data_IF_016339648973
#
_entry.id   IF_016339648973
#
_cell.length_a   1.000
_cell.length_b   1.000
_cell.length_c   1.000
_cell.angle_alpha   90.00
_cell.angle_beta   90.00
_cell.angle_gamma   90.00
#
_symmetry.space_group_name_H-M   'P 1'
#
loop_
_entity.id
_entity.type
_entity.pdbx_description
1 polymer ?
#
# COMPACT_ATOMS: atom_id res chain seq x y z
N UNK A 1 -37.47 4.95 -23.30
CA UNK A 1 -36.11 5.81 -23.37
C UNK A 1 -36.00 5.64 -25.16
N UNK A 2 -36.36 4.40 -25.81
CA UNK A 2 -35.76 4.23 -27.31
C UNK A 2 -34.57 3.50 -27.60
N UNK A 3 -33.86 2.96 -26.30
CA UNK A 3 -32.93 2.37 -26.23
C UNK A 3 -33.04 1.00 -26.51
N UNK A 4 -31.93 0.14 -27.50
CA UNK A 4 -31.77 -1.14 -27.37
C UNK A 4 -31.19 -1.36 -25.90
N UNK A 5 -31.70 -3.31 -25.64
CA UNK A 5 -31.08 -3.31 -24.31
C UNK A 5 -29.33 -3.59 -24.61
N UNK A 6 -28.62 -3.42 -25.51
CA UNK A 6 -27.44 -3.40 -25.08
C UNK A 6 -26.79 -2.04 -25.19
N UNK A 7 -27.42 -1.11 -25.95
CA UNK A 7 -27.36 0.73 -25.42
C UNK A 7 -27.65 0.81 -23.96
N UNK A 8 -28.70 0.59 -23.39
CA UNK A 8 -29.00 0.60 -21.82
C UNK A 8 -27.62 0.05 -21.26
N UNK A 9 -27.73 -1.28 -21.06
CA UNK A 9 -26.45 -1.87 -20.50
C UNK A 9 -25.48 -1.36 -20.44
N UNK A 10 -25.00 -0.86 -22.08
CA UNK A 10 -23.37 -0.12 -22.18
C UNK A 10 -23.72 1.53 -21.20
N UNK A 11 -24.69 2.39 -21.29
CA UNK A 11 -24.69 3.35 -20.23
C UNK A 11 -24.81 3.05 -18.82
N UNK A 12 -25.28 1.88 -18.41
CA UNK A 12 -25.13 1.92 -17.19
C UNK A 12 -23.71 1.27 -16.95
N UNK A 13 -22.63 0.64 -17.65
CA UNK A 13 -21.61 0.83 -17.54
C UNK A 13 -20.81 1.61 -17.45
N UNK A 14 -20.97 2.68 -18.19
CA UNK A 14 -19.94 3.98 -18.48
C UNK A 14 -20.64 4.92 -17.59
N UNK A 15 -21.54 4.81 -16.73
CA UNK A 15 -22.20 5.92 -15.16
C UNK A 15 -21.35 5.14 -14.25
N UNK A 16 -21.20 3.71 -14.54
CA UNK A 16 -20.66 2.96 -13.40
C UNK A 16 -18.99 3.38 -13.16
N UNK A 17 -18.38 3.02 -14.91
CA UNK A 17 -16.83 3.43 -14.39
C UNK A 17 -16.58 4.85 -14.52
N UNK A 18 -17.48 6.10 -15.33
CA UNK A 18 -16.95 7.15 -14.78
C UNK A 18 -16.60 7.74 -13.35
N UNK A 19 -17.90 7.14 -12.45
CA UNK A 19 -17.91 7.23 -10.84
C UNK A 19 -16.59 6.70 -10.16
N UNK A 20 -16.21 5.63 -10.86
CA UNK A 20 -14.65 4.64 -10.46
C UNK A 20 -13.91 5.97 -10.89
N UNK A 21 -13.94 6.30 -12.12
CA UNK A 21 -12.66 7.47 -12.34
C UNK A 21 -12.53 8.46 -11.60
N UNK A 22 -13.60 9.60 -11.08
CA UNK A 22 -14.02 10.55 -10.14
C UNK A 22 -13.37 9.98 -9.05
N UNK A 23 -13.89 9.20 -8.29
CA UNK A 23 -13.31 8.81 -7.24
C UNK A 23 -11.93 9.04 -6.95
N UNK A 24 -11.13 8.15 -8.22
CA UNK A 24 -9.58 7.37 -8.29
C UNK A 24 -9.06 9.39 -8.47
N UNK A 25 -9.37 10.02 -9.15
CA UNK A 25 -8.89 11.39 -9.27
C UNK A 25 -9.07 12.10 -8.25
N UNK A 26 -10.01 12.00 -7.68
CA UNK A 26 -10.15 12.77 -6.47
C UNK A 26 -9.27 12.25 -5.18
N UNK A 27 -9.42 10.76 -4.37
CA UNK A 27 -8.55 10.29 -3.81
C UNK A 27 -7.09 10.88 -4.39
N UNK A 28 -6.32 11.27 -5.87
CA UNK A 28 -5.33 10.91 -6.13
C UNK A 28 -4.63 12.59 -6.50
N UNK A 29 -5.62 13.29 -7.21
CA UNK A 29 -5.32 14.54 -7.17
C UNK A 29 -5.32 15.76 -6.25
N UNK A 30 -6.36 15.78 -5.18
CA UNK A 30 -5.81 16.08 -4.20
C UNK A 30 -5.20 16.23 -3.28
N UNK A 31 -3.96 15.03 -3.40
CA UNK A 31 -3.14 14.71 -2.71
C UNK A 31 -2.20 15.08 -3.64
N UNK A 32 -2.36 15.96 -4.52
CA UNK A 32 -0.80 16.36 -5.54
C UNK A 32 -0.07 15.24 -6.51
N UNK A 33 -1.19 14.18 -6.43
CA UNK A 33 -0.46 13.13 -7.09
C UNK A 33 -1.09 12.87 -8.64
N UNK A 34 -0.55 12.65 -9.67
CA UNK A 34 -0.74 12.04 -11.01
C UNK A 34 -1.23 10.91 -11.36
N UNK A 35 -2.31 10.33 -11.73
CA UNK A 35 -2.27 8.80 -12.00
C UNK A 35 -1.54 8.38 -12.86
N UNK A 36 -0.89 9.17 -13.83
CA UNK A 36 -0.30 8.13 -15.07
C UNK A 36 1.02 8.25 -14.52
N UNK A 37 1.47 8.54 -12.90
CA UNK A 37 2.71 8.10 -12.56
C UNK A 37 3.07 7.05 -11.71
N UNK A 38 1.63 6.45 -11.89
CA UNK A 38 1.42 4.78 -11.19
C UNK A 38 0.91 3.90 -12.13
N UNK A 39 1.06 2.53 -11.63
CA UNK A 39 0.77 1.52 -12.05
C UNK A 39 -0.47 1.18 -11.58
N UNK A 40 -1.40 0.57 -11.66
CA UNK A 40 -2.63 0.33 -11.33
C UNK A 40 -2.72 -1.36 -11.26
N UNK A 41 -2.89 -1.34 -10.20
CA UNK A 41 -3.55 -2.76 -9.35
C UNK A 41 -5.28 -3.26 -9.31
N UNK A 42 -5.70 -4.04 -10.24
CA UNK A 42 -6.94 -4.31 -10.43
C UNK A 42 -7.34 -5.87 -9.99
N UNK A 43 -7.89 -6.08 -8.76
CA UNK A 43 -8.39 -6.79 -7.90
C UNK A 43 -9.75 -7.00 -7.39
N UNK A 44 -9.99 -8.13 -7.09
CA UNK A 44 -11.25 -8.66 -6.99
C UNK A 44 -12.40 -9.38 -7.83
N UNK A 45 -13.71 -9.81 -7.73
CA UNK A 45 -14.28 -10.53 -8.12
C UNK A 45 -15.02 -9.92 -10.02
N UNK A 46 -14.98 -8.84 -10.31
CA UNK A 46 -15.15 -7.68 -11.29
C UNK A 46 -14.07 -6.74 -11.51
N UNK A 47 -13.25 -6.19 -11.11
CA UNK A 47 -12.79 -4.95 -11.11
C UNK A 47 -11.99 -5.34 -12.64
N UNK A 48 -11.38 -6.49 -12.69
CA UNK A 48 -10.42 -7.16 -14.16
C UNK A 48 -10.97 -6.93 -15.33
N UNK A 49 -12.83 -6.72 -15.22
CA UNK A 49 -13.31 -6.87 -16.36
C UNK A 49 -13.57 -5.01 -16.85
N UNK A 50 -13.80 -4.58 -16.32
CA UNK A 50 -13.60 -3.16 -16.33
C UNK A 50 -12.85 -2.04 -15.98
N UNK A 51 -11.24 -2.51 -15.37
CA UNK A 51 -10.28 -2.29 -15.23
C UNK A 51 -9.10 -1.29 -16.38
N UNK A 52 -9.76 -1.75 -17.57
CA UNK A 52 -9.48 -1.26 -18.55
C UNK A 52 -10.15 -0.15 -19.26
N UNK A 53 -10.71 0.20 -19.09
CA UNK A 53 -12.00 1.77 -19.46
C UNK A 53 -11.60 2.84 -18.70
N UNK A 54 -11.74 2.42 -17.15
CA UNK A 54 -11.48 3.46 -16.63
C UNK A 54 -10.13 3.75 -16.16
N UNK A 55 -8.94 2.85 -16.54
CA UNK A 55 -7.78 3.19 -15.90
C UNK A 55 -7.17 3.82 -17.86
N UNK A 56 -7.82 3.61 -18.67
CA UNK A 56 -7.49 4.38 -20.28
C UNK A 56 -7.61 5.71 -19.62
N UNK A 57 -8.77 5.94 -19.21
CA UNK A 57 -9.32 7.58 -18.80
C UNK A 57 -8.48 8.10 -17.82
N UNK A 58 -8.29 7.53 -17.04
CA UNK A 58 -7.16 8.31 -15.77
C UNK A 58 -5.56 8.29 -17.13
N UNK A 59 -5.60 7.44 -17.97
CA UNK A 59 -4.03 7.57 -18.57
C UNK A 59 -3.28 6.41 -17.73
N UNK A 60 -3.59 6.15 -16.91
CA UNK A 60 -2.32 4.70 -16.95
C UNK A 60 -2.01 3.81 -17.59
N UNK A 61 -0.35 3.92 -17.05
CA UNK A 61 0.64 3.29 -18.33
C UNK A 61 0.51 1.64 -18.06
N UNK A 62 0.10 1.43 -17.37
CA UNK A 62 -0.06 -0.08 -16.91
C UNK A 62 -1.19 -0.68 -16.17
N UNK A 63 -2.07 -1.68 -16.23
CA UNK A 63 -3.00 -2.23 -15.17
C UNK A 63 -2.20 -3.66 -15.11
N UNK A 64 -2.32 -3.81 -13.91
CA UNK A 64 -2.01 -5.53 -13.64
C UNK A 64 -2.73 -6.15 -12.87
N UNK A 65 -3.27 -7.33 -13.17
CA UNK A 65 -4.47 -8.12 -12.88
C UNK A 65 -3.99 -8.92 -12.34
N UNK A 66 -3.82 -9.20 -11.29
CA UNK A 66 -3.00 -10.31 -10.21
C UNK A 66 -3.62 -11.51 -10.60
N UNK A 67 -3.01 -12.67 -10.63
CA UNK A 67 -3.11 -14.15 -10.60
C UNK A 67 -3.83 -14.08 -9.82
N UNK A 68 -3.66 -13.79 -8.24
CA UNK A 68 -4.52 -14.12 -7.08
C UNK A 68 -6.08 -13.20 -6.91
N UNK A 69 -5.88 -12.02 -8.55
CA UNK A 69 -7.03 -11.55 -8.52
C UNK A 69 -8.73 -11.33 -7.66
N UNK A 70 -8.90 -12.16 -7.61
CA UNK A 70 -10.46 -13.06 -7.37
C UNK A 70 -10.24 -13.27 -5.63
N UNK A 71 -8.93 -13.36 -5.18
CA UNK A 71 -8.86 -14.24 -3.68
C UNK A 71 -7.93 -13.08 -2.54
N UNK A 72 -7.50 -12.13 -4.02
CA UNK A 72 -6.29 -11.04 -3.59
C UNK A 72 -6.27 -10.46 -1.84
N UNK A 73 -7.32 -10.31 -1.56
CA UNK A 73 -7.36 -10.22 0.37
C UNK A 73 -7.03 -10.95 0.97
N UNK A 74 -7.41 -12.14 0.49
CA UNK A 74 -6.95 -13.70 1.72
C UNK A 74 -5.33 -13.72 1.26
N UNK A 75 -4.87 -13.77 -0.08
CA UNK A 75 -3.35 -13.58 -0.61
C UNK A 75 -2.70 -12.75 0.31
N UNK A 76 -3.18 -11.54 0.36
CA UNK A 76 -2.31 -10.08 1.19
C UNK A 76 -2.18 -10.85 2.45
N UNK A 77 -3.62 -11.25 2.91
CA UNK A 77 -3.84 -11.53 4.50
C UNK A 77 -2.42 -12.85 4.92
N UNK A 78 -2.36 -13.79 4.15
CA UNK A 78 -1.26 -14.94 4.40
C UNK A 78 -0.01 -13.94 3.84
N UNK A 79 0.06 -13.06 3.43
CA UNK A 79 1.49 -12.61 2.97
C UNK A 79 1.73 -11.16 4.26
N UNK A 80 1.24 -11.07 5.14
CA UNK A 80 1.71 -10.30 6.30
C UNK A 80 1.75 -10.81 7.20
N UNK A 81 2.64 -9.94 8.13
CA UNK A 81 3.59 -10.31 9.66
C UNK A 81 2.11 -10.05 10.24
N UNK A 82 2.31 -10.73 11.57
CA UNK A 82 1.33 -10.19 12.41
C UNK A 82 2.25 -8.99 13.42
N UNK A 83 1.29 -8.21 13.45
CA UNK A 83 1.93 -7.00 14.01
C UNK A 83 0.35 -6.41 14.89
N UNK A 84 1.61 -6.09 16.17
CA UNK A 84 0.57 -5.11 17.68
C UNK A 84 1.49 -4.29 17.36
N UNK A 85 0.60 -2.96 17.88
CA UNK A 85 0.94 -1.28 18.09
C UNK A 85 0.52 -1.57 19.38
N UNK A 86 1.16 -0.27 20.43
CA UNK A 86 1.67 -0.37 21.97
C UNK A 86 1.95 1.22 21.89
N UNK A 87 1.79 1.97 22.33
CA UNK A 87 1.89 2.97 22.35
C UNK A 87 1.50 3.94 23.82
N UNK A 88 1.72 5.06 24.44
CA UNK A 88 2.27 5.70 25.23
C UNK A 88 2.28 7.32 25.29
N UNK A 89 1.24 8.01 25.68
CA UNK A 89 1.26 9.40 25.85
C UNK A 89 1.73 10.01 26.64
N UNK A 90 3.11 10.84 27.00
CA UNK A 90 3.91 11.41 27.34
C UNK A 90 4.45 12.73 27.16
N UNK A 91 4.32 14.01 27.34
CA UNK A 91 5.10 15.44 26.56
C UNK A 91 6.37 15.24 27.97
N UNK A 92 7.61 14.94 26.96
CA UNK A 92 9.08 15.13 27.42
C UNK A 92 9.65 16.49 26.56
N UNK A 93 10.15 17.19 27.48
CA UNK A 93 11.26 18.01 26.44
C UNK A 93 12.27 17.33 26.01
N UNK A 94 12.77 17.86 25.09
CA UNK A 94 14.13 17.27 24.44
C UNK A 94 15.21 18.73 24.08
N UNK A 95 16.25 18.08 24.80
CA UNK A 95 16.85 16.77 25.78
C UNK A 95 16.31 16.94 27.16
N UNK A 96 15.71 15.67 27.02
CA UNK A 96 15.17 14.98 28.69
C UNK A 96 16.38 13.93 29.13
N UNK A 97 16.43 13.97 30.50
CA UNK A 97 17.03 12.72 31.56
C UNK A 97 16.86 10.98 30.95
N UNK A 98 17.69 10.53 30.86
CA UNK A 98 17.79 9.07 29.78
C UNK A 98 16.94 8.23 30.79
N UNK A 99 16.70 8.52 32.15
CA UNK A 99 16.29 7.62 33.08
C UNK A 99 14.82 7.70 33.24
N UNK A 100 13.99 9.00 32.23
CA UNK A 100 12.46 8.85 31.67
C UNK A 100 12.26 7.84 30.67
N UNK A 101 12.87 7.04 30.19
CA UNK A 101 12.59 6.31 28.88
C UNK A 101 12.25 4.93 29.08
N UNK A 102 13.26 4.03 30.39
CA UNK A 102 13.17 2.57 31.00
C UNK A 102 11.65 2.67 30.78
N UNK A 103 10.86 3.50 31.70
CA UNK A 103 9.62 3.24 32.61
C UNK A 103 8.60 3.29 31.49
N UNK A 104 8.81 3.96 30.29
CA UNK A 104 8.07 4.36 28.91
C UNK A 104 8.27 2.74 28.16
N UNK A 105 9.34 2.47 28.12
CA UNK A 105 9.57 1.34 26.93
C UNK A 105 9.53 0.06 27.85
N UNK A 106 9.94 0.00 28.57
CA UNK A 106 9.81 -1.39 29.39
C UNK A 106 8.66 -2.18 29.81
N UNK A 107 7.54 -1.21 30.24
CA UNK A 107 6.51 -2.49 29.82
C UNK A 107 5.76 -2.53 28.37
N UNK A 108 6.09 -1.66 28.11
CA UNK A 108 5.39 -1.76 26.07
C UNK A 108 6.01 -3.15 25.69
N UNK A 109 7.35 -3.44 25.52
CA UNK A 109 8.74 -4.28 25.19
C UNK A 109 8.04 -5.64 26.29
N UNK A 110 7.67 -6.05 27.09
CA UNK A 110 7.08 -6.85 28.30
C UNK A 110 6.05 -7.37 27.39
N UNK A 111 4.99 -6.63 27.29
CA UNK A 111 3.53 -7.15 26.58
C UNK A 111 3.54 -7.32 25.15
N UNK A 112 4.37 -6.54 24.81
CA UNK A 112 4.59 -7.10 23.24
C UNK A 112 5.33 -8.64 22.93
N UNK A 113 6.27 -8.49 23.78
CA UNK A 113 7.21 -10.21 23.81
C UNK A 113 6.10 -11.08 24.51
N UNK A 114 5.33 -11.00 25.50
CA UNK A 114 4.06 -11.82 25.77
C UNK A 114 3.39 -12.44 24.74
N UNK A 115 2.90 -10.99 24.37
CA UNK A 115 1.36 -11.69 23.63
C UNK A 115 1.93 -12.04 22.34
N UNK A 116 3.57 -11.81 21.26
CA UNK A 116 3.86 -12.84 20.32
C UNK A 116 4.33 -13.65 20.94
N UNK A 117 4.72 -14.44 21.80
CA UNK A 117 5.27 -15.78 22.71
C UNK A 117 3.84 -16.87 22.63
N UNK A 118 3.07 -15.88 23.33
CA UNK A 118 1.49 -16.48 22.98
C UNK A 118 0.67 -17.12 21.84
N UNK A 119 1.28 -16.27 21.09
CA UNK A 119 0.79 -16.29 19.19
C UNK A 119 1.98 -17.32 18.50
N UNK A 120 2.59 -18.06 19.27
CA UNK A 120 4.23 -18.72 18.85
C UNK A 120 5.26 -18.19 17.96
N UNK A 121 5.54 -16.55 18.17
CA UNK A 121 6.77 -16.12 17.56
C UNK A 121 7.89 -15.57 19.10
N UNK A 122 9.07 -16.12 18.60
CA UNK A 122 9.94 -16.13 19.68
C UNK A 122 11.56 -15.68 18.74
N UNK A 123 12.67 -15.06 19.29
CA UNK A 123 13.90 -15.15 18.75
C UNK A 123 13.81 -14.51 17.57
N UNK A 124 14.53 -14.95 16.57
CA UNK A 124 14.82 -14.09 15.42
C UNK A 124 13.17 -13.98 14.67
N UNK A 125 11.99 -14.90 14.78
CA UNK A 125 10.85 -13.74 14.15
C UNK A 125 10.06 -12.97 14.86
N UNK A 126 10.69 -12.40 15.86
CA UNK A 126 10.35 -11.06 16.49
C UNK A 126 11.39 -9.90 15.95
N UNK A 127 10.16 -8.92 15.38
CA UNK A 127 10.88 -7.23 15.17
C UNK A 127 10.14 -6.43 16.15
N UNK A 128 11.02 -5.73 16.79
CA UNK A 128 10.88 -4.71 17.79
C UNK A 128 11.14 -3.10 16.82
N UNK A 129 10.22 -2.42 16.03
CA UNK A 129 10.13 -1.62 15.75
C UNK A 129 9.95 -0.30 16.62
N UNK A 130 10.63 0.79 17.03
CA UNK A 130 10.28 1.71 17.90
C UNK A 130 10.19 3.32 17.55
N UNK A 131 9.48 3.86 17.58
CA UNK A 131 9.15 5.37 17.29
C UNK A 131 8.50 6.29 18.29
N UNK A 132 9.37 7.56 17.99
CA UNK A 132 8.54 8.84 18.64
C UNK A 132 7.98 9.78 18.22
N UNK A 133 6.39 9.98 18.27
CA UNK A 133 6.00 11.45 17.95
C UNK A 133 6.62 12.91 18.43
N UNK A 134 7.58 13.89 17.52
CA UNK A 134 8.06 14.80 18.03
C UNK A 134 7.38 16.04 17.36
N UNK A 135 7.67 16.86 18.11
CA UNK A 135 6.78 18.50 17.34
C UNK A 135 7.87 19.79 18.01
N UNK A 136 7.82 20.71 17.56
CA UNK A 136 8.30 21.79 18.18
C UNK A 136 7.23 22.45 19.07
N UNK A 137 7.71 22.70 19.98
CA UNK A 137 7.16 23.31 21.35
C UNK A 137 5.98 24.63 20.81
N UNK A 138 4.67 24.51 21.48
CA UNK A 138 3.39 24.96 21.20
C UNK A 138 2.99 24.27 19.52
N UNK A 139 3.69 23.67 18.94
CA UNK A 139 2.70 23.40 17.29
C UNK A 139 2.23 22.20 17.93
N UNK A 140 0.84 21.94 16.98
CA UNK A 140 0.26 20.88 17.18
C UNK A 140 0.60 19.49 16.33
N UNK A 141 0.68 20.25 14.86
CA UNK A 141 1.45 18.98 14.34
C UNK A 141 2.55 17.61 14.56
N UNK A 142 2.63 16.71 14.62
CA UNK A 142 3.31 16.20 15.24
C UNK A 142 4.42 15.33 13.89
N UNK A 143 5.31 14.80 13.78
CA UNK A 143 6.49 13.82 13.01
C UNK A 143 7.04 12.66 13.99
N UNK A 144 6.34 11.67 13.05
CA UNK A 144 6.92 10.02 13.85
C UNK A 144 8.19 9.68 13.28
N UNK A 145 9.29 9.98 14.42
CA UNK A 145 10.42 9.51 13.87
C UNK A 145 11.01 8.53 14.58
N UNK A 146 11.51 7.46 13.70
CA UNK A 146 12.15 6.10 14.09
C UNK A 146 13.46 6.11 14.95
N UNK A 147 13.08 5.29 15.89
CA UNK A 147 14.33 5.05 16.95
C UNK A 147 15.71 4.26 16.47
N UNK A 148 15.91 3.79 15.43
CA UNK A 148 15.62 2.28 14.71
C UNK A 148 17.42 2.23 15.08
N UNK A 149 18.02 3.81 14.74
CA UNK A 149 19.49 3.96 15.01
C UNK A 149 19.80 4.29 16.20
N UNK A 150 19.32 4.28 17.11
CA UNK A 150 19.84 5.13 18.46
C UNK A 150 19.51 4.37 19.24
N UNK A 151 18.85 2.86 19.59
CA UNK A 151 18.75 2.32 20.65
C UNK A 151 19.94 1.24 20.38
N UNK A 152 20.64 1.42 21.90
CA UNK A 152 20.07 1.82 23.50
C UNK A 152 19.98 3.29 23.01
N UNK A 153 19.41 4.20 24.03
CA UNK A 153 19.43 5.69 23.74
C UNK A 153 20.60 6.31 24.96
N UNK A 154 21.26 7.09 24.04
CA UNK A 154 22.38 7.97 24.97
C UNK A 154 21.82 8.99 24.78
N UNK A 155 22.78 10.06 25.24
CA UNK A 155 22.84 11.74 25.25
C UNK A 155 23.01 11.84 23.72
N UNK A 156 23.75 11.38 22.94
CA UNK A 156 24.16 11.15 21.84
C UNK A 156 23.48 10.49 20.46
N UNK A 157 22.46 9.55 21.11
CA UNK A 157 21.49 9.23 20.31
C UNK A 157 20.36 10.33 20.58
N UNK A 158 19.99 10.79 21.67
CA UNK A 158 19.25 12.06 21.70
C UNK A 158 19.45 13.35 20.96
N UNK A 159 20.65 13.38 20.55
CA UNK A 159 20.92 14.73 19.97
C UNK A 159 21.22 14.37 18.01
N UNK A 160 21.07 12.71 17.93
CA UNK A 160 20.48 12.86 16.35
C UNK A 160 19.18 12.13 16.44
N UNK A 161 18.15 11.97 16.99
CA UNK A 161 17.00 12.19 16.99
C UNK A 161 16.36 13.32 16.88
N UNK A 162 17.10 14.21 17.33
CA UNK A 162 16.64 16.11 16.90
C UNK A 162 16.66 16.07 15.52
N UNK A 163 18.39 15.78 15.01
CA UNK A 163 18.46 15.87 13.83
C UNK A 163 17.88 14.77 12.94
N UNK A 164 17.31 13.65 13.12
CA UNK A 164 16.23 13.04 12.43
C UNK A 164 15.25 13.91 12.13
N UNK A 165 14.27 13.75 13.31
CA UNK A 165 13.28 15.32 13.42
C UNK A 165 13.33 15.84 12.80
N UNK A 166 14.42 16.92 12.44
CA UNK A 166 14.42 18.11 11.89
C UNK A 166 14.46 17.48 10.01
N UNK A 167 15.02 16.58 9.92
CA UNK A 167 15.59 16.03 8.30
C UNK A 167 14.39 15.79 7.90
N UNK A 168 13.16 14.87 8.77
CA UNK A 168 12.05 14.62 8.54
C UNK A 168 11.07 15.75 8.70
N UNK A 169 10.67 16.57 9.36
CA UNK A 169 9.93 18.04 9.42
C UNK A 169 10.37 18.28 7.87
N UNK A 170 11.42 18.89 7.43
CA UNK A 170 11.99 19.77 6.54
C UNK A 170 11.59 18.73 4.63
N UNK A 171 11.06 17.92 5.33
CA UNK A 171 10.90 16.97 4.02
C UNK A 171 9.57 16.63 3.74
N UNK A 172 8.87 17.14 4.72
CA UNK A 172 7.62 17.33 5.00
C UNK A 172 6.89 18.54 5.03
N UNK A 173 7.59 19.70 4.95
CA UNK A 173 6.90 20.95 5.30
C UNK A 173 8.03 22.12 4.31
N UNK A 174 9.05 21.82 3.75
CA UNK A 174 9.75 22.30 3.11
C UNK A 174 11.20 22.63 3.57
N UNK A 175 12.39 22.84 2.73
CA UNK A 175 13.48 22.99 3.39
C UNK A 175 13.57 24.49 4.06
N UNK A 176 14.14 24.47 5.13
CA UNK A 176 14.12 26.08 5.71
C UNK A 176 13.39 25.95 6.92
N UNK A 177 12.75 24.79 6.75
CA UNK A 177 11.08 24.98 8.11
C UNK A 177 11.45 24.43 9.74
N UNK A 178 12.60 24.11 9.31
CA UNK A 178 12.99 23.52 10.72
C UNK A 178 13.48 24.74 11.99
N UNK A 179 13.03 24.73 13.09
CA UNK A 179 13.23 25.87 13.84
C UNK A 179 13.41 25.28 15.43
N UNK A 180 14.47 24.81 15.56
CA UNK A 180 14.93 24.25 16.35
C UNK A 180 15.23 25.18 18.10
N UNK A 181 15.21 26.51 17.50
CA UNK A 181 14.85 27.40 18.84
C UNK A 181 13.68 27.53 19.69
N UNK A 182 12.55 27.04 18.95
CA UNK A 182 11.52 26.45 19.40
C UNK A 182 11.24 25.55 20.27
N UNK A 183 12.17 24.98 20.88
CA UNK A 183 12.60 23.87 21.05
C UNK A 183 11.89 22.94 20.99
N UNK A 184 11.79 21.51 21.53
CA UNK A 184 11.36 20.24 20.63
C UNK A 184 10.77 19.39 21.55
N UNK A 185 9.46 18.86 21.75
CA UNK A 185 8.95 18.04 22.82
C UNK A 185 8.47 16.30 22.02
N UNK A 186 8.85 15.43 22.93
CA UNK A 186 8.47 14.01 22.71
C UNK A 186 7.15 13.98 23.08
N UNK A 187 6.37 13.54 22.28
CA UNK A 187 4.97 13.65 22.60
C UNK A 187 4.45 11.99 22.75
N UNK A 188 4.60 11.18 22.16
CA UNK A 188 4.21 9.90 22.26
C UNK A 188 5.60 8.90 21.45
N UNK A 189 5.23 7.69 22.27
CA UNK A 189 6.14 6.53 22.35
C UNK A 189 5.57 5.76 21.66
N UNK A 190 5.91 4.71 20.63
CA UNK A 190 5.61 3.95 20.03
C UNK A 190 6.17 2.62 19.74
N UNK A 191 5.94 1.75 20.32
CA UNK A 191 6.47 0.06 19.63
C UNK A 191 5.51 -0.62 18.63
N UNK A 192 5.87 -0.76 17.97
CA UNK A 192 5.29 -1.61 16.05
C UNK A 192 6.38 -2.96 16.49
N UNK A 193 5.59 -3.91 17.14
CA UNK A 193 6.22 -5.58 17.51
C UNK A 193 5.51 -6.59 16.49
N UNK A 194 6.48 -7.03 15.50
CA UNK A 194 6.22 -7.60 14.70
C UNK A 194 6.48 -9.30 14.57
N UNK A 195 5.42 -10.20 14.43
CA UNK A 195 5.73 -11.53 14.53
C UNK A 195 5.92 -11.68 12.57
N UNK A 196 6.98 -12.63 12.47
CA UNK A 196 7.61 -12.95 11.15
C UNK A 196 6.84 -14.44 10.71
N UNK A 197 6.04 -13.94 9.91
CA UNK A 197 5.10 -15.21 9.17
C UNK A 197 6.00 -15.44 8.25
N UNK A 198 5.74 -16.80 7.53
CA UNK A 198 6.44 -17.39 6.41
C UNK A 198 5.64 -16.68 5.17
N UNK A 199 5.89 -15.97 3.89
CA UNK A 199 5.39 -15.85 3.35
C UNK A 199 5.41 -16.64 2.28
N UNK A 200 4.45 -16.76 1.22
CA UNK A 200 4.42 -17.47 -0.15
C UNK A 200 5.43 -17.15 -0.67
N UNK A 201 5.82 -17.96 -1.65
CA UNK A 201 7.08 -18.19 -2.85
C UNK A 201 6.05 -16.89 -3.59
N UNK A 202 7.44 -15.83 -4.41
CA UNK A 202 6.57 -15.40 -5.55
C UNK A 202 7.95 -14.90 -5.96
N UNK A 203 8.76 -16.18 -6.26
CA UNK A 203 9.60 -16.08 -7.31
C UNK A 203 9.35 -16.25 -8.60
N UNK A 204 9.47 -15.53 -9.76
CA UNK A 204 9.38 -15.35 -10.96
C UNK A 204 9.37 -16.85 -11.68
N UNK A 205 8.45 -16.75 -12.51
CA UNK A 205 7.94 -17.99 -13.37
C UNK A 205 8.80 -17.83 -14.41
N UNK A 206 9.48 -18.84 -14.85
CA UNK A 206 10.47 -18.99 -16.33
C UNK A 206 9.56 -18.54 -17.59
N UNK A 207 9.70 -18.06 -18.76
CA UNK A 207 9.25 -17.29 -19.82
C UNK A 207 8.77 -18.20 -20.67
N UNK A 208 8.03 -18.65 -21.23
CA UNK A 208 7.56 -19.73 -22.62
C UNK A 208 7.13 -19.06 -23.75
N UNK A 209 7.24 -17.54 -23.67
CA UNK A 209 7.12 -17.34 -25.31
C UNK A 209 5.79 -16.45 -25.33
N UNK A 210 5.89 -15.93 -26.03
CA UNK A 210 4.61 -14.47 -26.65
C UNK A 210 3.30 -15.90 -26.73
N UNK A 211 3.52 -16.62 -27.88
CA UNK A 211 2.83 -17.43 -28.11
C UNK A 211 1.66 -17.86 -27.32
N UNK A 212 -0.10 -17.44 -27.29
CA UNK A 212 -1.16 -17.48 -26.53
C UNK A 212 -2.01 -18.42 -27.33
N UNK A 213 -1.53 -19.32 -28.54
CA UNK A 213 -2.55 -19.87 -29.47
C UNK A 213 -3.28 -20.63 -28.75
N UNK A 214 -2.62 -21.68 -28.32
CA UNK A 214 -2.60 -22.80 -27.14
C UNK A 214 -3.58 -22.75 -25.98
N UNK A 215 -3.95 -21.39 -25.65
CA UNK A 215 -5.08 -20.79 -24.69
C UNK A 215 -6.04 -20.79 -25.01
N UNK A 216 -6.50 -20.39 -26.78
CA UNK A 216 -7.69 -20.36 -27.23
C UNK A 216 -8.93 -21.72 -27.32
N UNK A 217 -9.85 -21.16 -26.65
CA UNK A 217 -10.75 -22.49 -25.99
C UNK A 217 -12.37 -22.44 -27.25
N UNK A 218 -12.26 -21.25 -28.01
CA UNK A 218 -13.73 -21.07 -28.76
C UNK A 218 -13.68 -19.59 -28.70
N UNK A 219 -14.86 -18.56 -29.55
CA UNK A 219 -15.02 -17.70 -30.18
C UNK A 219 -16.49 -17.22 -29.50
N UNK A 220 -16.76 -15.32 -29.33
CA UNK A 220 -18.06 -15.42 -29.31
C UNK A 220 -17.68 -13.71 -29.67
N UNK A 221 -18.62 -13.07 -29.53
CA UNK A 221 -19.33 -11.82 -30.30
C UNK A 221 -19.25 -11.03 -28.84
N UNK A 222 -18.44 -9.74 -28.66
CA UNK A 222 -18.58 -8.91 -27.49
C UNK A 222 -18.74 -7.39 -27.79
N UNK A 223 -19.11 -6.58 -27.09
CA UNK A 223 -19.59 -4.99 -27.34
C UNK A 223 -18.18 -4.26 -26.83
N UNK A 224 -17.41 -3.74 -28.37
CA UNK A 224 -16.30 -3.10 -28.20
C UNK A 224 -16.24 -1.69 -28.66
N UNK A 225 -16.17 -0.91 -27.54
CA UNK A 225 -16.99 0.23 -26.63
C UNK A 225 -15.80 1.49 -28.17
N UNK A 226 -14.65 1.19 -28.33
CA UNK A 226 -13.87 1.84 -29.11
C UNK A 226 -14.40 2.22 -30.82
N UNK A 227 -15.43 0.84 -31.02
CA UNK A 227 -15.87 0.43 -32.91
C UNK A 227 -17.41 0.60 -32.32
N UNK A 228 -18.06 1.08 -31.13
CA UNK A 228 -19.18 1.11 -31.41
C UNK A 228 -20.10 -0.23 -32.08
N UNK A 229 -19.67 -1.33 -31.94
CA UNK A 229 -19.70 -2.86 -32.71
C UNK A 229 -19.81 -3.79 -31.76
N UNK A 230 -20.50 -5.01 -32.03
CA UNK A 230 -20.22 -6.24 -31.31
C UNK A 230 -18.62 -6.61 -32.54
N UNK A 231 -18.34 -7.16 -31.86
CA UNK A 231 -16.63 -8.08 -32.98
C UNK A 231 -16.60 -9.34 -32.37
N UNK A 232 -16.23 -10.02 -33.17
CA UNK A 232 -16.08 -11.50 -32.75
C UNK A 232 -14.48 -11.52 -32.14
N UNK A 233 -14.84 -12.40 -31.20
CA UNK A 233 -13.43 -12.37 -30.07
C UNK A 233 -13.10 -13.63 -29.69
N UNK A 234 -11.31 -14.14 -29.88
CA UNK A 234 -10.85 -15.59 -28.82
C UNK A 234 -11.47 -15.35 -27.07
N UNK A 235 -11.69 -16.34 -27.21
CA UNK A 235 -11.80 -16.90 -25.70
C UNK A 235 -10.61 -17.64 -25.48
N UNK A 236 -10.14 -17.05 -24.09
CA UNK A 236 -8.87 -17.64 -23.71
C UNK A 236 -9.01 -18.33 -22.72
N UNK A 237 -8.34 -19.39 -22.48
CA UNK A 237 -8.72 -20.24 -20.62
C UNK A 237 -7.33 -19.95 -20.14
N UNK A 238 -7.00 -18.92 -19.27
CA UNK A 238 -6.65 -18.58 -18.61
C UNK A 238 -5.75 -20.00 -17.55
N UNK A 239 -6.00 -20.72 -17.42
CA UNK A 239 -4.91 -22.04 -16.76
C UNK A 239 -4.34 -22.34 -17.98
N UNK A 240 -4.43 -22.28 -19.16
CA UNK A 240 -3.57 -22.73 -20.42
C UNK A 240 -2.65 -21.37 -20.57
N UNK A 241 -2.86 -20.43 -20.48
CA UNK A 241 -1.92 -19.40 -20.35
C UNK A 241 -0.44 -19.70 -19.85
N UNK A 242 1.05 -19.21 -20.15
CA UNK A 242 2.41 -19.60 -19.87
C UNK A 242 2.47 -18.12 -19.42
N UNK A 243 3.49 -18.20 -18.61
CA UNK A 243 4.44 -16.76 -18.46
C UNK A 243 5.05 -16.23 -19.51
N UNK A 244 4.86 -14.77 -20.62
CA UNK A 244 5.30 -14.66 -21.61
C UNK A 244 4.77 -14.59 -22.52
N UNK A 245 2.97 -15.58 -22.19
CA UNK A 245 2.40 -15.12 -23.38
C UNK A 245 1.72 -13.90 -23.57
N UNK A 246 1.40 -13.28 -25.06
CA UNK A 246 0.96 -11.84 -25.35
C UNK A 246 -0.25 -12.11 -26.19
N UNK A 247 -1.64 -11.36 -25.70
CA UNK A 247 -2.80 -11.52 -26.42
C UNK A 247 -3.20 -9.86 -26.87
N UNK A 248 -3.17 -10.03 -28.28
CA UNK A 248 -3.84 -8.44 -28.59
C UNK A 248 -5.35 -8.66 -28.72
N UNK A 249 -5.88 -7.69 -27.70
CA UNK A 249 -7.35 -7.54 -27.67
C UNK A 249 -7.69 -7.09 -28.93
N UNK A 250 -9.19 -6.82 -29.23
CA UNK A 250 -10.08 -7.44 -28.15
C UNK A 250 -10.50 -8.49 -27.95
N UNK A 251 -10.11 -9.44 -26.43
CA UNK A 251 -10.15 -10.88 -26.49
C UNK A 251 -10.51 -11.17 -24.78
N UNK A 252 -11.39 -12.42 -24.30
CA UNK A 252 -11.88 -12.90 -23.81
C UNK A 252 -11.62 -13.47 -22.73
#
# INVERSE_FOLDING_TARGET
>A
MGLSVEEAAYGIFRVATAQITDLIREITVERGLDPRDFVMHAFGGSCGMVSSTFGAELGVKKIVVPYTASVNCAFGLISADIVHEYSVVKTLPMPSPLSEFPPLFDPMKEKALKVLADEGFSGDKVILDWSVDLRYSRQVHEVTTPLKSILPLTKEGLERLSHDFETLYERKYGKGSAFREAGIEMTQFRLTARGLMSHPDMSPSPKFGEDSSKAVVGRREIFVEARSAMVESDIYDFTLLQTGNVIVGPAV
#
